data_IF_127276274344
#
_entry.id   IF_127276274344
#
_cell.length_a   1.000
_cell.length_b   1.000
_cell.length_c   1.000
_cell.angle_alpha   90.00
_cell.angle_beta   90.00
_cell.angle_gamma   90.00
#
_symmetry.space_group_name_H-M   'P 1'
#
loop_
_entity.id
_entity.type
_entity.pdbx_description
1 polymer ?
#
# COMPACT_ATOMS: atom_id res chain seq x y z
N UNK A 1 -4.79 -7.21 10.80
CA UNK A 1 -3.54 -7.09 11.47
C UNK A 1 -3.75 -8.56 12.69
N UNK A 2 -3.69 -9.48 11.96
CA UNK A 2 -3.20 -11.12 12.03
C UNK A 2 -2.32 -10.99 13.00
N UNK A 3 -1.89 -11.48 14.38
CA UNK A 3 -0.70 -11.83 14.80
C UNK A 3 0.26 -10.31 15.48
N UNK A 4 -0.55 -9.13 15.22
CA UNK A 4 0.02 -7.89 15.96
C UNK A 4 -0.94 -7.15 16.49
N UNK A 5 -1.74 -7.92 17.25
CA UNK A 5 -2.96 -6.86 18.30
C UNK A 5 -2.40 -7.90 19.59
N UNK A 6 -1.75 -8.52 19.91
CA UNK A 6 -1.64 -8.98 21.36
C UNK A 6 -1.14 -8.31 22.52
N UNK A 7 -1.85 -8.15 23.58
CA UNK A 7 -1.58 -7.30 24.78
C UNK A 7 -0.87 -7.71 25.01
N UNK A 8 0.05 -6.43 25.69
CA UNK A 8 1.73 -6.00 26.33
C UNK A 8 2.77 -5.82 24.97
N UNK A 9 2.55 -6.21 23.76
CA UNK A 9 2.87 -5.66 22.61
C UNK A 9 3.83 -4.46 22.47
N UNK A 10 5.23 -4.30 22.71
CA UNK A 10 5.44 -2.56 22.30
C UNK A 10 5.13 -2.15 20.98
N UNK A 11 4.71 -0.99 21.19
CA UNK A 11 4.03 -0.28 20.46
C UNK A 11 4.69 1.24 19.97
N UNK A 12 4.68 2.15 18.44
CA UNK A 12 4.94 3.49 18.79
C UNK A 12 4.11 4.12 18.36
N UNK A 13 3.47 5.10 18.57
CA UNK A 13 2.20 6.23 18.45
C UNK A 13 3.07 7.33 17.82
N UNK A 14 2.67 7.74 17.04
CA UNK A 14 2.72 9.10 16.66
C UNK A 14 1.31 10.09 17.38
N UNK A 15 1.98 11.38 17.82
CA UNK A 15 0.66 12.57 18.40
C UNK A 15 0.32 13.54 17.58
N UNK A 16 -0.34 13.75 17.66
CA UNK A 16 -1.12 15.29 17.16
C UNK A 16 -2.29 16.08 17.81
N UNK A 17 -1.65 17.45 17.55
CA UNK A 17 -2.43 18.53 18.26
C UNK A 17 -3.64 19.07 17.73
N UNK A 18 -3.82 18.61 16.43
CA UNK A 18 -5.02 18.94 16.09
C UNK A 18 -6.58 18.64 16.64
N UNK A 19 -7.19 19.69 17.28
CA UNK A 19 -8.20 19.80 17.95
C UNK A 19 -9.06 19.23 18.17
N UNK A 20 -9.45 18.52 16.58
CA UNK A 20 -10.91 18.41 16.45
C UNK A 20 -10.36 16.53 15.88
N UNK A 21 -9.31 16.08 16.53
CA UNK A 21 -9.22 14.88 16.71
C UNK A 21 -9.77 14.68 18.36
N UNK A 22 -10.60 13.03 17.85
CA UNK A 22 -11.28 12.34 18.70
C UNK A 22 -10.48 11.27 19.57
N UNK A 23 -9.37 11.14 18.70
CA UNK A 23 -7.75 10.50 19.48
C UNK A 23 -6.22 11.33 18.71
N UNK A 24 -5.47 11.85 20.10
CA UNK A 24 -4.37 12.06 19.41
C UNK A 24 -3.28 11.02 18.80
N UNK A 25 -3.18 10.40 19.40
CA UNK A 25 -2.70 9.22 18.85
C UNK A 25 -2.66 8.61 17.95
N UNK A 26 -1.39 8.15 16.66
CA UNK A 26 -2.10 6.97 15.98
C UNK A 26 -1.16 6.05 16.04
N UNK A 27 -1.45 4.23 15.92
CA UNK A 27 -0.88 3.07 16.23
C UNK A 27 0.35 3.06 14.32
N UNK A 28 1.53 3.34 14.96
CA UNK A 28 2.12 3.47 13.61
C UNK A 28 3.08 1.69 13.42
N UNK A 29 3.80 1.31 14.21
CA UNK A 29 4.44 -0.09 14.36
C UNK A 29 4.42 -0.28 15.54
N UNK A 30 4.18 -1.80 15.47
CA UNK A 30 4.38 -3.01 16.29
C UNK A 30 5.66 -3.38 16.60
N UNK A 31 5.74 -3.51 17.55
CA UNK A 31 6.89 -4.80 17.76
C UNK A 31 6.50 -6.46 18.11
N UNK A 32 6.49 -7.16 16.91
CA UNK A 32 6.59 -8.35 16.71
C UNK A 32 7.49 -9.31 15.99
N UNK A 33 7.79 -10.91 16.31
CA UNK A 33 8.87 -11.56 15.77
C UNK A 33 9.98 -11.09 15.92
N UNK A 34 10.33 -10.37 17.05
CA UNK A 34 12.03 -9.34 17.38
C UNK A 34 12.08 -8.45 15.52
N UNK A 35 11.40 -8.39 15.02
CA UNK A 35 11.15 -7.20 14.11
C UNK A 35 10.40 -5.91 14.42
N UNK A 36 10.13 -4.95 13.84
CA UNK A 36 9.21 -3.62 13.66
C UNK A 36 8.64 -3.76 12.39
N UNK A 37 7.25 -4.43 13.15
CA UNK A 37 5.77 -4.07 12.03
C UNK A 37 5.43 -2.74 11.40
N UNK A 38 5.31 -2.34 10.23
CA UNK A 38 4.29 -1.25 10.34
C UNK A 38 3.16 -0.96 9.80
N UNK A 39 2.18 -0.81 10.57
CA UNK A 39 0.37 -1.16 10.59
C UNK A 39 0.15 -0.13 9.83
N UNK A 40 0.16 1.36 10.59
CA UNK A 40 -0.74 2.23 9.88
C UNK A 40 -0.68 2.43 8.41
N UNK A 41 -2.16 1.84 8.14
CA UNK A 41 -2.82 1.73 6.86
C UNK A 41 -2.65 2.80 6.22
N UNK A 42 -2.89 4.51 6.37
CA UNK A 42 -2.53 5.53 5.57
C UNK A 42 -1.38 5.87 5.72
N UNK A 43 -0.06 5.16 5.48
CA UNK A 43 1.30 5.50 5.05
C UNK A 43 1.93 4.74 3.53
N UNK A 44 0.95 3.45 3.53
CA UNK A 44 1.57 2.79 2.07
C UNK A 44 1.46 3.80 0.70
N UNK A 45 0.18 4.19 0.49
CA UNK A 45 0.61 5.32 -0.61
C UNK A 45 1.30 6.27 -0.45
N UNK A 46 1.26 6.84 0.04
CA UNK A 46 3.01 7.68 0.61
C UNK A 46 4.12 7.19 0.32
N UNK A 47 4.33 6.11 0.70
CA UNK A 47 5.99 5.55 1.12
C UNK A 47 5.91 5.00 -0.99
N UNK A 48 4.78 4.52 -0.98
CA UNK A 48 4.69 4.60 -2.91
C UNK A 48 5.35 4.81 -3.83
N UNK A 49 4.51 6.70 -3.57
CA UNK A 49 4.30 7.37 -4.13
C UNK A 49 5.54 8.19 -3.91
N UNK A 50 6.15 8.19 -2.52
CA UNK A 50 7.69 8.90 -2.05
C UNK A 50 8.78 7.92 -3.26
N UNK A 51 8.69 6.57 -3.00
CA UNK A 51 9.31 5.37 -3.92
C UNK A 51 9.35 5.88 -5.38
N UNK A 52 8.12 5.94 -5.96
CA UNK A 52 8.30 6.01 -7.09
C UNK A 52 8.81 7.60 -7.70
N UNK A 53 8.74 8.71 -6.86
CA UNK A 53 9.00 9.78 -7.23
C UNK A 53 10.75 10.01 -7.17
N UNK A 54 11.11 9.04 -6.48
CA UNK A 54 12.88 8.94 -6.03
C UNK A 54 13.26 8.62 -7.18
N UNK A 55 12.30 7.46 -8.34
CA UNK A 55 12.93 6.59 -8.99
C UNK A 55 13.51 5.57 -8.92
N UNK A 56 13.09 4.97 -7.21
CA UNK A 56 13.85 4.09 -6.25
C UNK A 56 12.46 2.69 -7.00
N UNK A 57 11.67 2.84 -7.60
CA UNK A 57 10.98 1.92 -8.56
C UNK A 57 11.28 1.98 -9.79
N UNK A 58 12.74 0.79 -10.42
CA UNK A 58 12.54 1.41 -12.08
C UNK A 58 11.13 1.49 -12.86
N UNK A 59 10.27 -0.19 -12.76
CA UNK A 59 9.27 0.22 -13.93
C UNK A 59 8.24 0.85 -14.28
N UNK A 60 8.39 1.71 -12.92
CA UNK A 60 7.27 2.70 -12.23
C UNK A 60 7.87 4.66 -12.63
N UNK A 61 9.29 4.47 -12.88
CA UNK A 61 10.40 5.64 -13.56
C UNK A 61 9.64 6.30 -14.32
N UNK A 62 10.21 7.55 -14.37
CA UNK A 62 10.27 8.55 -15.38
C UNK A 62 9.09 9.28 -15.32
N UNK A 63 7.52 9.17 -15.30
CA UNK A 63 6.56 8.98 -15.82
C UNK A 63 6.20 11.08 -15.20
N UNK A 64 5.76 11.72 -16.24
CA UNK A 64 5.86 13.00 -15.82
C UNK A 64 4.71 13.32 -15.02
N UNK A 65 4.15 13.19 -15.01
CA UNK A 65 2.59 12.95 -13.88
C UNK A 65 2.39 12.25 -12.88
N UNK A 66 2.44 11.84 -11.48
CA UNK A 66 1.18 11.19 -10.53
C UNK A 66 0.52 11.69 -9.88
N UNK A 67 -0.64 10.82 -9.74
CA UNK A 67 -2.31 11.61 -9.09
C UNK A 67 -2.81 10.27 -8.36
N UNK A 68 -3.03 11.08 -7.25
CA UNK A 68 -3.48 9.64 -5.94
C UNK A 68 -5.15 9.93 -6.34
N UNK A 69 -5.44 8.78 -6.03
CA UNK A 69 -7.24 8.37 -6.15
C UNK A 69 -7.83 8.57 -7.16
N UNK A 70 -7.57 8.22 -8.33
CA UNK A 70 -8.41 8.83 -9.60
C UNK A 70 -9.44 7.79 -10.10
N UNK A 71 -11.10 8.15 -10.27
CA UNK A 71 -11.68 7.47 -10.63
C UNK A 71 -11.37 6.42 -11.72
N UNK A 72 -11.50 5.02 -11.46
CA UNK A 72 -11.01 4.21 -12.66
C UNK A 72 -12.17 2.88 -13.13
N UNK A 73 -12.12 2.06 -13.72
CA UNK A 73 -13.21 0.92 -13.74
C UNK A 73 -14.59 1.25 -13.48
N UNK A 74 -15.77 0.73 -13.22
CA UNK A 74 -17.05 0.89 -12.99
C UNK A 74 -17.24 1.47 -11.76
N UNK A 75 -17.02 1.49 -10.64
CA UNK A 75 -17.07 1.69 -9.32
C UNK A 75 -15.60 1.98 -8.67
N UNK A 76 -14.61 1.87 -8.82
CA UNK A 76 -13.19 2.34 -8.02
C UNK A 76 -12.48 3.19 -8.15
N UNK A 77 -11.57 3.34 -7.22
CA UNK A 77 -10.37 4.59 -7.34
C UNK A 77 -9.11 3.97 -6.97
N UNK A 78 -8.21 4.49 -8.27
CA UNK A 78 -6.87 3.56 -7.94
C UNK A 78 -5.97 4.30 -6.85
N UNK A 79 -4.88 3.94 -6.29
CA UNK A 79 -4.43 4.38 -5.77
C UNK A 79 -3.64 5.52 -6.11
N UNK A 80 -2.61 5.05 -7.26
CA UNK A 80 -1.80 5.66 -8.02
C UNK A 80 -2.00 6.10 -9.62
N UNK A 81 -2.39 6.95 -10.14
CA UNK A 81 -2.22 7.44 -11.65
C UNK A 81 -1.18 7.84 -12.29
N UNK A 82 0.27 7.11 -12.91
CA UNK A 82 1.13 7.61 -13.40
C UNK A 82 1.19 7.86 -15.00
N UNK A 83 0.94 9.05 -15.32
CA UNK A 83 1.10 9.23 -16.96
C UNK A 83 1.82 10.49 -17.57
N UNK A 84 2.00 9.90 -18.86
CA UNK A 84 3.36 10.77 -18.98
C UNK A 84 2.73 11.54 -20.65
N UNK A 85 1.68 11.35 -21.20
CA UNK A 85 0.91 11.60 -22.07
C UNK A 85 1.55 10.64 -23.73
N UNK A 86 2.62 10.04 -23.84
CA UNK A 86 2.59 9.34 -25.44
C UNK A 86 3.04 8.04 -25.01
N UNK A 87 3.25 7.32 -23.53
CA UNK A 87 3.20 6.49 -23.36
C UNK A 87 1.92 5.43 -22.93
N UNK A 88 1.93 4.04 -22.35
CA UNK A 88 0.59 3.59 -21.56
C UNK A 88 0.97 4.26 -20.28
N UNK A 89 -0.55 4.80 -19.98
CA UNK A 89 -0.95 4.91 -18.04
C UNK A 89 -0.11 3.66 -17.64
N UNK A 90 -0.05 3.83 -16.42
CA UNK A 90 0.02 3.06 -15.40
C UNK A 90 -0.82 3.13 -14.18
N UNK A 91 -2.03 2.29 -13.78
CA UNK A 91 -2.76 2.44 -12.37
C UNK A 91 -1.99 1.23 -11.99
N UNK A 92 -1.48 1.77 -10.53
CA UNK A 92 -0.75 1.75 -9.38
C UNK A 92 -1.67 1.18 -8.06
N UNK A 93 -2.00 -0.40 -7.84
CA UNK A 93 -2.64 -0.47 -6.93
C UNK A 93 -1.58 -0.78 -5.68
N UNK A 94 -2.07 0.02 -4.35
CA UNK A 94 -0.72 -0.32 -3.60
C UNK A 94 -1.64 -1.30 -2.34
N UNK A 95 -0.62 -2.20 -1.95
CA UNK A 95 -1.32 -3.40 -0.89
C UNK A 95 -0.29 -2.73 0.51
N UNK A 96 -0.53 -3.10 1.38
CA UNK A 96 -0.11 -2.99 2.76
C UNK A 96 0.33 -4.74 2.89
N UNK A 97 1.49 -5.13 3.17
CA UNK A 97 1.79 -6.28 3.56
C UNK A 97 2.54 -5.75 5.06
N UNK A 98 1.70 -6.41 5.87
CA UNK A 98 2.36 -6.91 7.76
C UNK A 98 2.35 -8.21 8.23
N UNK A 99 1.65 -9.19 7.35
CA UNK A 99 1.28 -10.57 7.71
C UNK A 99 2.55 -11.48 7.29
N UNK A 100 2.85 -12.13 7.80
CA UNK A 100 3.53 -13.96 7.68
C UNK A 100 3.23 -14.84 8.29
N UNK A 101 3.24 -16.36 8.08
CA UNK A 101 3.13 -17.16 8.41
C UNK A 101 4.29 -18.01 8.51
N UNK A 102 4.90 -18.06 7.59
CA UNK A 102 6.36 -18.90 7.70
C UNK A 102 7.59 -17.55 7.17
N UNK A 103 8.65 -17.41 8.45
CA UNK A 103 9.50 -16.91 8.30
C UNK A 103 10.20 -16.61 7.33
N UNK A 104 10.33 -15.13 6.44
CA UNK A 104 11.19 -14.90 5.11
C UNK A 104 9.95 -14.77 4.33
N UNK A 105 8.73 -15.46 4.54
CA UNK A 105 7.65 -15.23 3.45
C UNK A 105 6.40 -14.04 3.84
N UNK A 106 6.25 -12.75 2.91
CA UNK A 106 5.77 -12.02 3.63
C UNK A 106 4.40 -12.38 2.50
N UNK A 107 3.15 -11.75 3.21
CA UNK A 107 1.90 -12.54 2.15
C UNK A 107 0.90 -11.36 2.17
N UNK A 108 0.02 -11.64 1.64
CA UNK A 108 -1.09 -10.66 1.34
C UNK A 108 -2.34 -11.25 0.45
N UNK A 109 -3.67 -11.91 1.24
CA UNK A 109 -3.95 -10.82 1.94
C UNK A 109 -4.10 -11.28 3.43
N UNK A 110 -4.43 -10.66 4.65
CA UNK A 110 -4.06 -11.20 6.17
C UNK A 110 -5.64 -11.64 6.55
N UNK A 111 -6.26 -11.53 5.70
CA UNK A 111 -8.08 -12.09 5.58
C UNK A 111 -8.75 -11.88 4.03
N UNK A 112 -9.68 -13.08 4.18
CA UNK A 112 -10.37 -12.89 2.55
C UNK A 112 -10.92 -11.37 2.63
N UNK A 113 -10.79 -10.69 1.39
CA UNK A 113 -11.14 -9.51 1.08
C UNK A 113 -11.94 -9.43 -0.31
N UNK A 114 -13.35 -9.78 -0.23
CA UNK A 114 -13.95 -9.80 -1.65
C UNK A 114 -13.54 -7.96 -2.45
N UNK A 115 -13.37 -6.90 -1.46
CA UNK A 115 -13.09 -5.73 -2.37
C UNK A 115 -11.79 -5.58 -3.04
N UNK A 116 -10.82 -7.10 -2.35
CA UNK A 116 -9.61 -6.42 -3.14
C UNK A 116 -10.05 -7.45 -4.66
N UNK A 117 -10.53 -8.55 -4.50
CA UNK A 117 -10.99 -8.92 -5.53
C UNK A 117 -11.38 -8.01 -6.84
N UNK A 118 -12.45 -7.63 -6.35
CA UNK A 118 -13.18 -6.21 -7.48
C UNK A 118 -12.11 -5.25 -7.85
N UNK A 119 -11.55 -5.05 -7.02
CA UNK A 119 -10.14 -3.94 -7.84
C UNK A 119 -9.23 -4.83 -8.54
N UNK A 120 -9.00 -6.00 -8.83
CA UNK A 120 -8.27 -6.96 -9.15
C UNK A 120 -8.94 -7.50 -10.48
N UNK A 121 -10.18 -7.36 -10.23
CA UNK A 121 -10.90 -7.27 -11.96
C UNK A 121 -11.02 -6.34 -12.51
N UNK A 122 -11.00 -5.12 -12.05
CA UNK A 122 -11.03 -3.92 -12.85
C UNK A 122 -9.60 -3.33 -13.25
N UNK A 123 -8.47 -4.02 -12.78
CA UNK A 123 -6.93 -3.96 -13.11
C UNK A 123 -6.81 -4.90 -14.25
N UNK A 124 -7.59 -5.53 -14.25
CA UNK A 124 -7.63 -6.46 -15.65
C UNK A 124 -8.03 -6.38 -16.86
N UNK A 125 -9.41 -5.56 -16.30
CA UNK A 125 -10.29 -4.19 -17.53
C UNK A 125 -9.23 -3.23 -18.09
N UNK A 126 -8.39 -2.71 -17.18
CA UNK A 126 -7.21 -1.58 -17.32
C UNK A 126 -6.25 -2.31 -18.37
N UNK A 127 -5.68 -3.49 -18.21
CA UNK A 127 -4.60 -4.22 -19.00
C UNK A 127 -5.26 -4.36 -20.31
N UNK A 128 -6.45 -5.08 -20.34
CA UNK A 128 -7.04 -5.22 -21.40
C UNK A 128 -7.42 -4.20 -22.50
N UNK A 129 -7.45 -2.75 -21.79
CA UNK A 129 -7.70 -1.87 -22.87
C UNK A 129 -6.08 -1.37 -23.05
N UNK A 130 -4.98 -2.12 -22.93
CA UNK A 130 -3.66 -1.52 -23.94
C UNK A 130 -3.23 -0.38 -22.43
N UNK A 131 -3.46 -0.74 -21.28
CA UNK A 131 -2.62 0.31 -19.94
C UNK A 131 -1.91 -0.73 -19.42
N UNK A 132 -1.23 -0.24 -18.45
CA UNK A 132 -0.14 -0.78 -17.78
C UNK A 132 -1.12 -1.22 -16.29
N UNK A 133 -1.55 -2.30 -15.58
CA UNK A 133 -2.02 -2.68 -14.22
C UNK A 133 -1.00 -3.03 -13.34
N UNK A 134 -0.44 -2.46 -12.40
CA UNK A 134 0.24 -2.91 -11.60
C UNK A 134 -0.11 -2.85 -10.14
N UNK A 135 0.52 -4.03 -9.62
CA UNK A 135 -0.03 -4.59 -7.85
C UNK A 135 1.72 -3.82 -7.68
N UNK A 136 1.40 -3.33 -6.79
CA UNK A 136 2.56 -2.88 -5.39
C UNK A 136 2.47 -2.93 -4.10
N UNK A 137 3.58 -4.21 -3.63
CA UNK A 137 3.31 -4.51 -2.32
C UNK A 137 4.28 -3.76 -1.42
N UNK A 138 3.69 -3.42 -0.51
CA UNK A 138 4.70 -2.47 0.25
C UNK A 138 5.25 -3.12 1.25
N UNK A 139 5.81 -4.14 1.54
CA UNK A 139 6.25 -4.71 2.67
C UNK A 139 7.02 -3.86 4.05
N UNK A 140 5.93 -3.83 4.95
CA UNK A 140 6.53 -2.89 5.30
C UNK A 140 7.18 -3.97 7.32
N UNK A 141 8.25 -4.76 6.89
CA UNK A 141 8.84 -5.55 7.98
C UNK A 141 10.34 -5.95 7.62
N UNK A 142 11.02 -6.17 8.46
CA UNK A 142 12.29 -6.63 7.86
C UNK A 142 13.36 -7.80 7.56
N UNK A 143 12.29 -8.83 7.96
CA UNK A 143 12.36 -10.49 8.26
C UNK A 143 11.17 -11.34 7.37
N UNK A 144 11.69 -10.35 5.86
CA UNK A 144 10.98 -11.31 4.56
C UNK A 144 12.16 -10.78 3.75
N UNK A 145 12.23 -11.32 2.71
CA UNK A 145 13.26 -11.27 1.58
C UNK A 145 12.96 -11.83 0.59
#
# INVERSE_FOLDING_TARGET
MLGLTAPGSRVWLSVSDAPHRKYAHTLQIVEADNTLVGVNTGLPNRIAEEAILKGLIPGLAGYASLKREQKYGRNSRIDLLLDDGPRQRAYVEVKNVHFIRTLGLAEFPDTVTARGAKHLDELVDVVAAGHRGVMLFIIQRNDCS
#
